data_IF_519640645973
#
_entry.id   IF_519640645973
#
_cell.length_a   1.000
_cell.length_b   1.000
_cell.length_c   1.000
_cell.angle_alpha   90.00
_cell.angle_beta   90.00
_cell.angle_gamma   90.00
#
_symmetry.space_group_name_H-M   'P 1'
#
loop_
_entity.id
_entity.type
_entity.pdbx_description
1 polymer ?
#
# COMPACT_ATOMS: atom_id res chain seq x y z
N UNK A 1 33.59 -18.20 1.23
CA UNK A 1 32.32 -18.29 1.68
C UNK A 1 32.02 -19.21 0.58
N UNK A 2 32.28 -20.48 0.65
CA UNK A 2 31.27 -21.34 -0.31
C UNK A 2 29.68 -21.98 -0.04
N UNK A 3 29.46 -21.63 1.27
CA UNK A 3 28.77 -22.50 1.60
C UNK A 3 27.30 -22.36 1.35
N UNK A 4 26.95 -21.15 1.25
CA UNK A 4 25.21 -20.31 0.92
C UNK A 4 25.59 -20.99 -0.19
N UNK A 5 26.11 -20.35 -1.07
CA UNK A 5 26.26 -20.78 -2.62
C UNK A 5 26.05 -22.63 -2.84
N UNK A 6 26.50 -23.40 -2.15
CA UNK A 6 26.10 -24.60 -1.99
C UNK A 6 24.95 -25.18 -2.14
N UNK A 7 24.78 -24.43 -0.66
CA UNK A 7 23.23 -24.84 -0.40
C UNK A 7 22.35 -24.43 -1.76
N UNK A 8 22.18 -23.28 -1.38
CA UNK A 8 21.41 -22.47 -2.71
C UNK A 8 21.04 -23.44 -4.42
N UNK A 9 22.49 -23.68 -4.56
CA UNK A 9 22.24 -24.58 -5.56
C UNK A 9 22.17 -26.34 -5.79
N UNK A 10 21.87 -26.88 -4.29
CA UNK A 10 21.10 -27.59 -3.85
C UNK A 10 22.85 -29.09 -3.89
N UNK A 11 23.54 -28.65 -3.71
CA UNK A 11 24.76 -29.38 -3.63
C UNK A 11 25.02 -29.99 -2.45
N UNK A 12 24.52 -28.81 -1.31
CA UNK A 12 24.85 -29.87 -0.23
C UNK A 12 23.32 -29.64 0.54
N UNK A 13 23.56 -30.41 1.62
CA UNK A 13 21.76 -30.31 2.85
C UNK A 13 22.53 -29.12 3.51
N UNK A 14 21.62 -28.34 3.62
CA UNK A 14 21.78 -27.06 4.50
C UNK A 14 21.57 -27.87 5.67
N UNK A 15 21.99 -27.97 6.65
CA UNK A 15 22.32 -28.36 7.92
C UNK A 15 20.89 -27.74 9.05
N UNK A 16 20.32 -28.82 9.97
CA UNK A 16 19.04 -28.59 10.39
C UNK A 16 18.93 -27.77 11.40
N UNK A 17 19.71 -27.01 11.52
CA UNK A 17 19.76 -25.72 12.90
C UNK A 17 20.03 -24.76 12.18
N UNK A 18 20.38 -24.37 11.04
CA UNK A 18 20.70 -23.23 10.20
C UNK A 18 18.95 -22.97 9.37
N UNK A 19 17.84 -23.99 9.23
CA UNK A 19 16.44 -24.08 8.64
C UNK A 19 16.17 -23.94 10.30
N UNK A 20 16.16 -23.74 11.17
CA UNK A 20 15.43 -23.65 12.31
C UNK A 20 15.60 -21.93 12.68
N UNK A 21 16.70 -21.56 12.34
CA UNK A 21 17.35 -20.16 13.39
C UNK A 21 16.85 -19.49 11.48
N UNK A 22 16.62 -19.94 10.06
CA UNK A 22 16.10 -19.03 9.33
C UNK A 22 14.64 -18.97 9.61
N UNK A 23 13.65 -20.29 9.92
CA UNK A 23 12.81 -20.19 10.09
C UNK A 23 12.34 -19.18 11.27
N UNK A 24 12.58 -19.54 12.37
CA UNK A 24 12.77 -18.96 13.51
C UNK A 24 12.88 -16.83 13.29
N UNK A 25 14.13 -16.46 12.42
CA UNK A 25 13.89 -15.30 11.91
C UNK A 25 12.81 -14.72 11.08
N UNK A 26 12.24 -15.98 10.36
CA UNK A 26 11.04 -15.46 9.43
C UNK A 26 10.23 -15.28 10.39
N UNK A 27 9.97 -16.06 10.96
CA UNK A 27 8.21 -16.28 11.81
C UNK A 27 8.93 -14.57 12.92
N UNK A 28 10.14 -14.30 13.61
CA UNK A 28 10.33 -13.00 14.20
C UNK A 28 9.72 -11.61 13.52
N UNK A 29 10.25 -11.66 11.89
CA UNK A 29 10.13 -10.61 11.58
C UNK A 29 9.13 -10.65 10.96
N UNK A 30 8.44 -11.86 10.57
CA UNK A 30 6.64 -11.56 10.23
C UNK A 30 6.07 -11.12 11.62
N UNK A 31 5.99 -11.60 12.81
CA UNK A 31 5.50 -11.17 14.04
C UNK A 31 5.69 -9.79 14.29
N UNK A 32 7.25 -8.93 13.98
CA UNK A 32 7.32 -7.33 13.79
C UNK A 32 6.39 -7.17 12.75
N UNK A 33 6.25 -7.25 11.52
CA UNK A 33 5.21 -6.57 10.34
C UNK A 33 3.95 -7.18 11.06
N UNK A 34 3.41 -7.97 11.47
CA UNK A 34 2.12 -8.38 11.97
C UNK A 34 1.61 -7.46 13.19
N UNK A 35 2.06 -6.94 13.72
CA UNK A 35 1.99 -5.92 14.63
C UNK A 35 1.72 -4.49 14.41
N UNK A 36 2.58 -3.88 13.23
CA UNK A 36 2.24 -3.19 12.47
C UNK A 36 1.20 -2.92 11.18
N UNK A 37 0.96 -3.69 10.01
CA UNK A 37 0.02 -3.61 9.14
C UNK A 37 -0.64 -5.23 9.01
N UNK A 38 -2.01 -5.36 9.19
CA UNK A 38 -2.35 -6.49 9.12
C UNK A 38 -2.97 -6.38 7.75
N UNK A 39 -3.61 -7.97 7.10
CA UNK A 39 -4.58 -8.02 6.67
C UNK A 39 -5.90 -8.72 6.60
N UNK A 40 -7.03 -7.87 7.03
CA UNK A 40 -7.96 -9.09 7.23
C UNK A 40 -9.44 -8.81 6.39
N UNK A 41 -10.13 -9.84 6.72
CA UNK A 41 -11.42 -9.99 5.63
C UNK A 41 -12.78 -9.16 6.51
N UNK A 42 -13.87 -8.51 6.52
CA UNK A 42 -14.71 -8.01 6.51
C UNK A 42 -15.91 -9.41 6.67
N UNK A 43 -17.54 -8.38 7.19
CA UNK A 43 -18.18 -9.85 6.87
C UNK A 43 -18.66 -10.20 5.37
N UNK A 44 -18.51 -9.49 4.64
CA UNK A 44 -18.43 -9.74 3.01
C UNK A 44 -17.36 -10.77 2.29
N UNK A 45 -16.09 -10.88 3.36
CA UNK A 45 -15.09 -11.08 2.63
C UNK A 45 -14.26 -10.40 1.94
N UNK A 46 -14.05 -8.96 2.25
CA UNK A 46 -13.48 -7.86 1.61
C UNK A 46 -12.24 -8.12 2.30
N UNK A 47 -11.38 -8.03 1.78
CA UNK A 47 -10.38 -7.10 2.39
C UNK A 47 -9.73 -6.27 2.78
N UNK A 48 -9.14 -6.16 4.02
CA UNK A 48 -9.11 -4.61 4.58
C UNK A 48 -7.54 -4.63 5.54
N UNK A 49 -6.69 -3.72 4.89
CA UNK A 49 -5.70 -3.33 5.66
C UNK A 49 -5.35 -2.68 6.67
N UNK A 50 -5.24 -2.84 7.96
CA UNK A 50 -5.05 -2.30 8.94
C UNK A 50 -3.94 -1.97 9.63
N UNK A 51 -3.59 -0.35 9.51
CA UNK A 51 -2.44 0.31 9.47
C UNK A 51 -1.96 0.99 11.23
N UNK A 52 -1.09 0.21 11.98
CA UNK A 52 -1.00 0.58 13.00
C UNK A 52 0.25 1.45 13.34
N UNK A 53 0.80 2.03 11.65
CA UNK A 53 2.13 2.48 11.77
C UNK A 53 1.59 3.91 11.18
N UNK A 54 1.22 4.70 12.04
CA UNK A 54 0.78 5.80 12.13
C UNK A 54 2.12 6.81 12.02
N UNK A 55 2.54 7.13 11.01
CA UNK A 55 3.99 7.49 10.74
C UNK A 55 3.68 9.65 11.04
N UNK A 56 2.85 9.59 10.09
CA UNK A 56 2.51 11.39 9.64
C UNK A 56 1.87 12.16 10.34
N UNK A 57 1.98 12.29 11.89
CA UNK A 57 1.17 12.89 12.73
C UNK A 57 1.58 13.74 12.72
N UNK A 58 0.15 14.57 12.11
CA UNK A 58 0.16 16.27 12.64
C UNK A 58 -1.39 16.69 13.09
N UNK A 59 -1.42 17.47 14.44
CA UNK A 59 -2.44 18.01 14.96
C UNK A 59 -2.88 19.09 13.78
N UNK A 60 -2.18 19.67 13.25
CA UNK A 60 -3.13 21.14 12.06
C UNK A 60 -2.31 20.94 10.55
N UNK A 61 -1.32 20.58 9.81
CA UNK A 61 -1.37 20.16 8.63
C UNK A 61 0.06 18.73 8.76
N UNK A 62 -0.41 18.18 7.36
CA UNK A 62 0.48 17.36 6.98
C UNK A 62 1.42 18.02 6.15
N UNK A 63 2.80 17.48 6.64
CA UNK A 63 3.98 17.70 5.94
C UNK A 63 3.72 17.07 4.85
N UNK A 64 3.95 16.91 3.47
CA UNK A 64 3.39 16.21 2.32
C UNK A 64 4.87 15.94 1.68
N UNK A 65 5.70 17.16 2.02
CA UNK A 65 7.21 17.09 1.19
C UNK A 65 8.09 15.89 2.46
N UNK A 66 7.95 15.60 3.55
CA UNK A 66 8.35 14.66 4.28
C UNK A 66 7.51 13.09 3.77
N UNK A 67 6.42 12.62 3.22
CA UNK A 67 6.09 12.24 2.57
C UNK A 67 6.36 11.66 1.23
N UNK A 68 6.73 13.13 0.32
CA UNK A 68 7.15 12.71 -0.79
C UNK A 68 8.85 12.31 -0.58
N UNK A 69 9.57 12.60 0.11
CA UNK A 69 10.39 11.76 0.11
C UNK A 69 10.78 10.39 0.88
N UNK A 70 9.95 9.96 1.71
CA UNK A 70 9.63 8.45 2.30
C UNK A 70 9.13 7.59 0.84
N UNK A 71 8.06 8.40 0.19
CA UNK A 71 7.55 7.68 -1.01
C UNK A 71 9.02 7.35 -2.16
N UNK A 72 9.88 8.30 -2.29
CA UNK A 72 11.26 7.92 -3.23
C UNK A 72 11.87 6.53 -2.79
N UNK A 73 11.49 6.58 -1.31
CA UNK A 73 12.22 4.71 -1.27
C UNK A 73 11.49 3.99 -1.66
N UNK A 74 10.57 3.63 -2.50
CA UNK A 74 9.64 2.81 -2.90
C UNK A 74 10.28 2.33 -4.61
N UNK A 75 10.57 3.75 -5.50
CA UNK A 75 11.05 3.64 -6.51
C UNK A 75 11.67 2.98 -6.63
N UNK A 76 11.45 2.19 -8.07
CA UNK A 76 12.08 0.54 -8.76
C UNK A 76 11.30 -0.47 -8.28
N UNK A 77 10.56 -0.76 -6.92
CA UNK A 77 9.91 -1.85 -6.38
C UNK A 77 8.58 -1.92 -7.43
N UNK A 78 8.24 -3.35 -7.67
CA UNK A 78 7.41 -4.16 -8.14
C UNK A 78 6.80 -5.10 -6.84
N UNK A 79 4.98 -5.06 -7.35
CA UNK A 79 4.34 -5.64 -6.21
C UNK A 79 2.99 -6.25 -7.27
N UNK A 80 2.76 -6.84 -6.28
CA UNK A 80 1.57 -8.03 -6.92
C UNK A 80 0.11 -8.08 -6.17
N UNK A 81 -1.28 -7.88 -7.30
CA UNK A 81 -2.24 -7.65 -7.10
C UNK A 81 -2.81 -9.18 -6.87
N UNK A 82 -2.99 -9.72 -5.82
CA UNK A 82 -3.25 -10.83 -5.33
C UNK A 82 -4.01 -11.37 -6.70
N UNK A 83 -5.30 -10.84 -6.68
CA UNK A 83 -7.09 -11.12 -7.75
C UNK A 83 -6.52 -11.38 -8.93
N UNK A 84 -5.64 -10.64 -9.57
CA UNK A 84 -5.01 -10.55 -10.80
C UNK A 84 -3.60 -11.13 -11.60
N UNK A 85 -2.97 -10.89 -10.38
CA UNK A 85 -1.24 -11.68 -10.86
C UNK A 85 -1.32 -10.25 -11.46
N UNK A 86 -1.27 -9.38 -11.36
CA UNK A 86 -0.89 -8.17 -11.92
C UNK A 86 0.08 -7.54 -11.69
N UNK A 87 1.56 -7.01 -11.75
CA UNK A 87 2.65 -6.39 -11.63
C UNK A 87 2.59 -5.62 -11.31
N UNK A 88 2.59 -4.45 -10.56
CA UNK A 88 2.47 -2.63 -10.45
C UNK A 88 4.00 -2.63 -9.86
N UNK A 89 4.30 -1.47 -11.36
CA UNK A 89 5.53 -0.75 -10.65
C UNK A 89 5.67 0.76 -10.09
N UNK A 90 6.32 1.02 -9.36
CA UNK A 90 6.55 2.33 -8.68
C UNK A 90 7.51 2.70 -9.91
N UNK A 91 7.15 4.30 -10.35
CA UNK A 91 7.19 4.58 -11.32
C UNK A 91 8.08 5.97 -10.38
N UNK A 92 9.22 6.64 -10.76
CA UNK A 92 9.74 8.33 -10.23
C UNK A 92 8.63 9.46 -10.37
N UNK A 93 7.62 9.24 -10.96
CA UNK A 93 6.64 10.24 -10.83
C UNK A 93 4.91 9.93 -9.82
N UNK A 94 5.47 8.51 -9.31
CA UNK A 94 4.56 8.55 -7.98
C UNK A 94 4.79 9.41 -6.84
N UNK A 95 5.92 9.50 -6.40
CA UNK A 95 6.21 10.71 -5.21
C UNK A 95 5.03 12.14 -6.05
N UNK A 96 5.69 12.63 -6.74
CA UNK A 96 4.97 14.25 -6.80
C UNK A 96 3.44 13.61 -7.24
N UNK A 97 3.19 12.79 -7.71
CA UNK A 97 1.55 12.75 -8.09
C UNK A 97 0.88 12.30 -7.30
N UNK A 98 1.15 11.75 -5.91
CA UNK A 98 0.89 11.70 -5.19
C UNK A 98 0.25 12.74 -4.24
N UNK A 99 1.27 13.27 -3.61
CA UNK A 99 1.72 14.29 -3.06
C UNK A 99 0.63 15.67 -3.62
N UNK A 100 1.00 16.08 -4.73
CA UNK A 100 0.44 17.19 -5.49
C UNK A 100 -0.79 17.04 -6.37
N UNK A 101 -1.29 15.88 -6.82
CA UNK A 101 -2.84 15.61 -7.18
C UNK A 101 -3.65 16.90 -6.85
N UNK A 102 -4.63 16.80 -7.86
CA UNK A 102 -6.01 17.14 -7.64
C UNK A 102 -6.50 16.74 -6.37
N UNK A 103 -6.44 15.46 -6.70
CA UNK A 103 -7.36 14.67 -5.63
C UNK A 103 -6.28 15.23 -3.89
N UNK A 104 -5.36 15.26 -4.15
CA UNK A 104 -4.90 15.26 -2.69
C UNK A 104 -5.25 16.89 -1.90
N UNK A 105 -5.15 17.99 -3.18
CA UNK A 105 -5.88 19.54 -2.94
C UNK A 105 -7.23 19.24 -2.45
N UNK A 106 -7.88 18.76 -2.76
CA UNK A 106 -9.14 18.46 -2.32
C UNK A 106 -9.41 17.98 -1.14
N UNK A 107 -8.92 17.20 -0.28
CA UNK A 107 -8.55 16.63 0.74
C UNK A 107 -8.32 17.19 2.30
N UNK A 108 -9.31 16.85 2.73
CA UNK A 108 -9.29 17.55 4.45
C UNK A 108 -9.66 16.89 5.52
N UNK A 109 -8.72 17.61 6.62
CA UNK A 109 -9.34 16.34 7.83
C UNK A 109 -8.76 15.09 8.03
N UNK A 110 -9.55 14.27 8.80
CA UNK A 110 -9.82 12.46 8.31
C UNK A 110 -9.23 11.94 7.05
N UNK A 111 -10.15 12.39 5.99
CA UNK A 111 -9.88 11.69 4.48
C UNK A 111 -8.65 12.43 4.13
N UNK A 112 -7.74 13.17 4.63
CA UNK A 112 -6.23 14.05 4.88
C UNK A 112 -5.05 12.97 4.97
N UNK A 113 -5.40 13.14 6.35
CA UNK A 113 -4.75 12.32 7.38
C UNK A 113 -4.74 10.86 6.85
N UNK A 114 -5.48 10.46 6.51
CA UNK A 114 -6.11 8.87 6.36
C UNK A 114 -4.79 8.74 4.67
N UNK A 115 -5.11 9.54 3.95
CA UNK A 115 -4.43 9.17 2.73
C UNK A 115 -3.06 9.69 2.95
N UNK A 116 -2.20 10.42 3.86
CA UNK A 116 -0.68 10.68 4.31
C UNK A 116 -0.52 9.56 5.19
N UNK A 117 -1.22 8.80 5.51
CA UNK A 117 -0.92 7.37 6.62
C UNK A 117 -0.62 6.07 6.06
N UNK A 118 -1.90 6.11 4.92
CA UNK A 118 -1.93 4.67 3.67
C UNK A 118 -0.37 4.23 3.32
N UNK A 119 0.42 5.02 3.29
CA UNK A 119 1.62 4.82 2.29
C UNK A 119 2.59 4.17 3.03
N UNK A 120 2.36 4.07 4.65
CA UNK A 120 3.11 3.12 4.94
C UNK A 120 2.62 1.51 4.78
N UNK A 121 1.57 1.11 4.02
CA UNK A 121 1.21 -0.05 3.66
C UNK A 121 1.19 -0.16 1.91
N UNK A 122 1.89 0.80 0.91
CA UNK A 122 1.59 0.08 -0.07
C UNK A 122 1.66 -1.22 -0.64
N UNK A 123 2.54 -2.20 -0.29
CA UNK A 123 2.63 -3.16 -0.64
C UNK A 123 1.21 -3.87 -0.19
N UNK A 124 0.60 -4.10 1.05
CA UNK A 124 -0.57 -4.81 1.48
C UNK A 124 -1.63 -3.67 0.54
N UNK A 125 -1.75 -3.07 0.09
CA UNK A 125 -2.87 -2.02 -0.11
C UNK A 125 -2.86 -2.45 -2.09
N UNK A 126 -1.46 -2.49 -2.90
CA UNK A 126 -2.05 -3.04 -3.91
C UNK A 126 -1.98 -4.86 -3.72
N UNK A 127 -1.40 -5.11 -2.52
CA UNK A 127 -1.89 -7.01 -3.24
C UNK A 127 -3.37 -6.93 -3.16
N UNK A 128 -4.15 -6.36 -1.79
CA UNK A 128 -5.40 -6.20 -1.83
C UNK A 128 -6.60 -5.89 -2.77
N UNK A 129 -5.71 -4.66 -4.02
CA UNK A 129 -6.65 -4.65 -4.57
C UNK A 129 -6.98 -5.38 -5.04
N UNK A 130 -8.76 -4.75 -5.78
CA UNK A 130 -10.23 -5.56 -6.62
C UNK A 130 -10.60 -4.32 -7.32
N UNK A 131 -11.55 -5.22 -8.06
CA UNK A 131 -12.57 -4.55 -8.71
C UNK A 131 -11.73 -4.06 -9.94
N UNK A 132 -11.14 -4.27 -10.54
CA UNK A 132 -10.76 -3.67 -11.82
C UNK A 132 -11.62 -3.12 -12.92
N UNK A 133 -11.56 -1.63 -12.57
CA UNK A 133 -12.30 -0.85 -13.85
C UNK A 133 -11.14 -0.24 -14.89
N UNK A 134 -11.58 -0.46 -16.54
CA UNK A 134 -10.83 0.84 -16.99
C UNK A 134 -11.44 1.75 -17.87
N UNK A 135 -10.15 2.69 -17.93
CA UNK A 135 -10.25 4.34 -18.46
C UNK A 135 -9.57 4.30 -19.51
N UNK A 136 -10.20 4.96 -20.57
CA UNK A 136 -9.40 5.73 -21.87
C UNK A 136 -8.99 6.99 -21.11
N UNK A 137 -7.84 7.59 -21.64
CA UNK A 137 -7.39 8.84 -21.51
C UNK A 137 -7.96 9.60 -22.61
N UNK A 138 -9.79 10.00 -22.74
CA UNK A 138 -10.08 10.93 -23.22
C UNK A 138 -9.40 12.04 -23.45
N UNK A 139 -8.45 12.89 -22.73
CA UNK A 139 -8.08 13.90 -23.03
C UNK A 139 -6.75 14.00 -23.37
N UNK A 140 -6.20 13.05 -23.74
CA UNK A 140 -4.60 12.50 -24.40
C UNK A 140 -3.78 13.61 -23.30
N UNK A 141 -4.20 14.04 -22.39
CA UNK A 141 -2.72 14.80 -21.65
C UNK A 141 -1.46 14.17 -20.77
N UNK A 142 -2.08 12.80 -20.92
CA UNK A 142 -0.17 11.84 -20.29
C UNK A 142 0.45 11.45 -21.45
N UNK A 143 0.23 11.41 -23.02
CA UNK A 143 0.79 11.35 -23.88
C UNK A 143 1.19 9.88 -23.64
N UNK A 144 2.30 9.53 -24.59
CA UNK A 144 2.96 7.91 -24.34
C UNK A 144 3.34 7.45 -22.85
N UNK A 145 3.08 8.11 -22.01
CA UNK A 145 2.85 7.81 -20.54
C UNK A 145 1.90 7.06 -20.15
N UNK A 146 0.44 7.29 -20.82
CA UNK A 146 -0.63 6.41 -20.66
C UNK A 146 -1.31 6.14 -21.77
N UNK A 147 -0.16 5.69 -22.99
CA UNK A 147 -0.94 5.55 -23.97
C UNK A 147 -2.21 4.59 -24.17
N UNK A 148 -1.90 3.57 -23.48
CA UNK A 148 -3.03 2.34 -23.21
C UNK A 148 -3.93 2.38 -21.90
N UNK A 149 -4.05 3.58 -21.42
CA UNK A 149 -5.58 4.23 -20.70
C UNK A 149 -4.95 3.69 -19.24
N UNK A 150 -5.98 3.85 -18.25
CA UNK A 150 -6.07 3.89 -16.83
C UNK A 150 -6.61 2.82 -16.21
N UNK A 151 -6.26 2.25 -15.23
CA UNK A 151 -6.88 1.06 -14.26
C UNK A 151 -6.76 1.55 -12.96
N UNK A 152 -8.22 1.53 -12.49
CA UNK A 152 -8.73 1.79 -11.18
C UNK A 152 -9.23 0.47 -10.55
N UNK A 153 -8.28 0.11 -9.16
CA UNK A 153 -8.38 -0.89 -8.38
C UNK A 153 -9.32 -0.44 -7.21
N UNK A 154 -9.99 -1.00 -6.63
CA UNK A 154 -10.72 -0.67 -4.97
C UNK A 154 -9.58 -1.45 -3.90
N UNK A 155 -9.65 -0.64 -2.93
CA UNK A 155 -8.83 -1.06 -1.97
C UNK A 155 -9.31 -0.36 -0.41
N UNK A 156 -9.08 -0.86 0.18
CA UNK A 156 -9.74 -0.13 1.75
C UNK A 156 -8.69 -0.51 2.85
N UNK A 157 -8.43 0.29 3.82
CA UNK A 157 -7.77 0.21 4.73
C UNK A 157 -8.68 1.02 5.99
N UNK A 158 -7.77 0.20 7.42
CA UNK A 158 -8.41 0.78 7.96
C UNK A 158 -7.12 1.83 9.68
N UNK A 159 -7.83 2.90 9.70
CA UNK A 159 -7.22 4.08 10.64
C UNK A 159 -7.28 3.61 11.68
N UNK A 160 -5.98 3.22 13.29
CA UNK A 160 -6.88 3.30 14.46
C UNK A 160 -7.11 4.52 15.14
N UNK A 161 -8.32 4.15 15.86
CA UNK A 161 -9.01 4.97 16.77
C UNK A 161 -8.47 4.74 18.31
N UNK A 162 -7.77 5.65 18.95
CA UNK A 162 -7.77 5.15 20.13
C UNK A 162 -8.76 5.91 21.19
N UNK A 163 -8.75 5.56 22.48
CA UNK A 163 -10.03 6.06 23.31
C UNK A 163 -9.17 7.62 24.08
N UNK A 164 -9.59 8.21 24.98
CA UNK A 164 -9.19 8.91 26.07
C UNK A 164 -7.78 8.77 27.05
N UNK A 165 -8.02 7.63 27.31
CA UNK A 165 -6.69 6.50 27.70
C UNK A 165 -5.60 6.44 26.67
N UNK A 166 -5.71 6.30 25.74
CA UNK A 166 -5.08 5.86 24.53
C UNK A 166 -5.30 4.42 24.45
N UNK A 167 -6.29 3.40 24.65
CA UNK A 167 -6.68 2.10 24.25
C UNK A 167 -7.23 2.44 22.90
N UNK A 168 -6.47 1.22 21.80
CA UNK A 168 -7.54 1.36 21.05
C UNK A 168 -8.73 0.44 21.42
N UNK A 169 -9.57 1.84 20.75
CA UNK A 169 -11.03 1.79 20.51
C UNK A 169 -11.64 0.85 19.37
N UNK A 170 -10.68 1.02 18.45
CA UNK A 170 -11.61 0.35 17.03
C UNK A 170 -9.92 0.52 15.58
N UNK A 171 -10.79 0.41 14.60
CA UNK A 171 -10.72 1.62 12.88
C UNK A 171 -11.33 2.02 12.65
N UNK A 172 -10.97 3.31 12.01
CA UNK A 172 -11.86 3.96 11.04
C UNK A 172 -11.07 2.85 9.91
N UNK A 173 -12.31 2.94 8.86
CA UNK A 173 -12.38 1.90 7.80
C UNK A 173 -12.08 3.08 6.99
N UNK A 174 -11.84 3.30 5.47
CA UNK A 174 -11.87 4.12 4.60
C UNK A 174 -11.67 3.00 2.92
N UNK A 175 -11.73 3.54 1.84
CA UNK A 175 -11.71 3.48 0.83
C UNK A 175 -11.01 4.55 0.19
N UNK A 176 -10.64 3.45 -0.65
CA UNK A 176 -9.64 4.59 -1.94
C UNK A 176 -9.64 4.08 -3.50
N UNK A 177 -9.30 4.22 -4.15
CA UNK A 177 -9.22 4.18 -5.69
C UNK A 177 -7.94 3.87 -6.02
N UNK A 178 -7.30 2.48 -5.82
CA UNK A 178 -5.42 2.82 -6.71
C UNK A 178 -5.54 2.95 -8.23
N UNK A 179 -5.00 4.33 -8.55
CA UNK A 179 -4.87 5.02 -9.97
C UNK A 179 -3.67 3.95 -10.51
N UNK A 180 -4.09 3.45 -11.28
CA UNK A 180 -2.65 2.60 -11.88
C UNK A 180 -2.87 3.16 -13.88
N UNK A 181 -1.56 3.69 -14.32
CA UNK A 181 -1.49 3.54 -15.32
C UNK A 181 -0.87 2.65 -16.40
N UNK A 182 -1.30 2.50 -17.60
CA UNK A 182 -0.76 1.25 -18.55
C UNK A 182 0.23 2.28 -19.79
N UNK A 183 1.53 2.19 -19.66
CA UNK A 183 2.73 2.49 -20.35
C UNK A 183 2.67 1.74 -21.60
N UNK A 184 3.24 2.22 -22.47
CA UNK A 184 3.25 1.68 -24.14
C UNK A 184 3.87 0.85 -24.13
N UNK A 185 4.52 0.09 -23.15
CA UNK A 185 5.34 -1.36 -23.35
C UNK A 185 3.93 -2.19 -22.57
N UNK A 186 2.92 -1.89 -21.99
CA UNK A 186 2.59 -2.91 -21.52
C UNK A 186 2.57 -3.12 -19.83
N UNK A 187 3.40 -2.21 -19.32
CA UNK A 187 3.72 -1.98 -17.82
C UNK A 187 2.43 -1.62 -17.00
N UNK A 188 2.40 -1.94 -15.79
CA UNK A 188 1.63 -1.46 -14.98
C UNK A 188 1.82 -0.52 -13.87
N UNK A 189 2.06 1.11 -13.60
CA UNK A 189 2.54 1.89 -13.10
C UNK A 189 1.75 2.31 -12.17
N UNK A 190 1.92 2.40 -10.59
CA UNK A 190 1.03 3.00 -9.32
C UNK A 190 1.48 4.61 -10.14
N UNK A 191 0.02 5.00 -10.26
CA UNK A 191 0.01 6.86 -10.07
C UNK A 191 -0.05 7.89 -9.05
N UNK A 192 -1.63 7.26 -8.32
CA UNK A 192 -2.09 7.60 -7.59
C UNK A 192 -3.01 6.93 -6.38
N UNK A 193 -3.72 6.66 -5.18
CA UNK A 193 -4.49 6.64 -4.59
C UNK A 193 -5.08 7.88 -4.44
N UNK A 194 -6.74 7.89 -4.81
CA UNK A 194 -7.49 8.71 -5.43
C UNK A 194 -9.01 8.40 -4.45
N UNK A 195 -9.60 9.68 -4.03
CA UNK A 195 -10.98 9.32 -3.73
C UNK A 195 -10.86 8.50 -2.39
N UNK A 196 -9.75 8.78 -1.70
CA UNK A 196 -10.01 8.03 -0.01
C UNK A 196 -10.73 9.08 1.00
N UNK A 197 -11.47 8.21 1.30
CA UNK A 197 -13.00 8.26 1.77
C UNK A 197 -13.24 7.50 3.13
N UNK A 198 -13.59 8.05 4.40
CA UNK A 198 -13.63 7.38 5.41
C UNK A 198 -15.61 6.56 5.09
N UNK A 199 -15.51 4.91 5.33
CA UNK A 199 -16.86 4.40 5.14
C UNK A 199 -17.92 4.86 6.06
N UNK A 200 -17.77 4.56 7.31
CA UNK A 200 -18.41 4.87 8.65
C UNK A 200 -18.44 5.77 9.20
N UNK A 201 -19.22 5.77 10.05
CA UNK A 201 -18.79 6.55 11.63
C UNK A 201 -18.60 6.33 12.65
N UNK A 202 -18.86 5.06 12.68
CA UNK A 202 -18.50 3.83 13.66
C UNK A 202 -17.14 3.19 13.09
N UNK A 203 -16.04 2.94 14.75
CA UNK A 203 -14.76 1.95 14.32
C UNK A 203 -15.38 0.71 14.40
N UNK A 204 -14.28 0.21 12.96
CA UNK A 204 -14.72 -1.28 12.91
C UNK A 204 -13.79 -2.07 14.65
N UNK A 205 -14.46 -2.56 15.30
CA UNK A 205 -14.04 -3.34 17.00
C UNK A 205 -13.88 -4.72 16.30
N UNK A 206 -12.28 -4.76 16.84
CA UNK A 206 -12.14 -6.42 17.03
C UNK A 206 -12.52 -7.02 18.17
#
# INVERSE_FOLDING_TARGET
MRTIEEWEAGRRKMPEYVLRLLAYKIQLESSKKDQRIHIIQDENNKSIVLINDIRFKSRRNIDWNEIEEYLKEYIGNTYEILETCEKIYIGNDFPDEFCHSKDKIRLKGANEKAKANMISAIEELIYIAADRTETEDYQGKHGAKAKKGWYRYDTRFGIPKYDENGELEGYHIYSAKMLVRRDEDGKLYLYDFVRTKKETSSPLRQ
#
